data_IF_772693763575
#
_entry.id   IF_772693763575
#
_cell.length_a   1.000
_cell.length_b   1.000
_cell.length_c   1.000
_cell.angle_alpha   90.00
_cell.angle_beta   90.00
_cell.angle_gamma   90.00
#
_symmetry.space_group_name_H-M   'P 1'
#
loop_
_entity.id
_entity.type
_entity.pdbx_description
1 polymer ?
#
# COMPACT_ATOMS: atom_id res chain seq x y z
N UNK A 1 -4.70 -42.97 27.49
CA UNK A 1 -5.21 -42.17 26.84
C UNK A 1 -4.95 -39.98 27.24
N UNK A 2 -5.01 -40.50 28.63
CA UNK A 2 -4.65 -38.33 29.08
C UNK A 2 -3.51 -38.05 28.20
N UNK A 3 -2.18 -38.41 27.90
CA UNK A 3 -1.14 -37.98 27.40
C UNK A 3 -1.31 -37.69 25.60
N UNK A 4 -2.03 -38.32 25.23
CA UNK A 4 -2.26 -38.05 23.66
C UNK A 4 -3.18 -36.97 23.57
N UNK A 5 -4.65 -36.21 24.51
CA UNK A 5 -4.85 -35.51 24.61
C UNK A 5 -4.04 -34.15 24.78
N UNK A 6 -2.95 -34.33 25.91
CA UNK A 6 -2.51 -32.78 26.34
C UNK A 6 -1.51 -32.67 24.68
N UNK A 7 -0.89 -33.80 24.56
CA UNK A 7 -0.14 -33.60 22.93
C UNK A 7 -1.02 -32.51 21.98
N UNK A 8 -1.86 -33.10 21.63
CA UNK A 8 -2.89 -32.83 20.74
C UNK A 8 -2.95 -31.50 20.81
N UNK A 9 -3.04 -31.04 22.42
CA UNK A 9 -3.72 -29.84 22.90
C UNK A 9 -2.71 -28.85 22.41
N UNK A 10 -1.33 -29.17 23.14
CA UNK A 10 -0.54 -28.78 23.07
C UNK A 10 0.22 -28.13 21.27
N UNK A 11 0.00 -29.06 20.75
CA UNK A 11 0.36 -28.75 19.18
C UNK A 11 -0.73 -28.03 18.15
N UNK A 12 -2.11 -28.30 18.92
CA UNK A 12 -3.21 -26.92 18.44
C UNK A 12 -2.82 -25.45 18.73
N UNK A 13 -2.08 -25.41 20.35
CA UNK A 13 -2.22 -24.41 20.93
C UNK A 13 -0.59 -23.27 20.21
N UNK A 14 0.23 -24.44 19.81
CA UNK A 14 1.84 -23.57 19.10
C UNK A 14 1.28 -23.42 17.57
N UNK A 15 -0.08 -24.23 17.01
CA UNK A 15 -0.22 -23.41 15.05
C UNK A 15 -1.08 -22.18 16.01
N UNK A 16 -2.21 -22.25 17.15
CA UNK A 16 -2.68 -21.44 16.96
C UNK A 16 -2.14 -20.09 17.07
N UNK A 17 -0.66 -19.96 18.08
CA UNK A 17 0.36 -19.33 18.37
C UNK A 17 0.68 -18.78 17.19
N UNK A 18 1.29 -19.40 16.14
CA UNK A 18 2.05 -19.05 14.68
C UNK A 18 1.48 -18.34 13.49
N UNK A 19 -0.14 -18.75 13.91
CA UNK A 19 -1.11 -18.51 12.89
C UNK A 19 -1.90 -16.80 13.12
N UNK A 20 -1.16 -16.45 14.38
CA UNK A 20 -1.72 -15.00 15.04
C UNK A 20 -0.95 -13.75 15.24
N UNK A 21 0.08 -13.86 14.50
CA UNK A 21 0.96 -12.57 14.32
C UNK A 21 0.52 -11.76 13.20
N UNK A 22 -0.09 -10.86 13.40
CA UNK A 22 -0.43 -9.88 12.38
C UNK A 22 0.74 -9.16 12.72
N UNK A 23 1.63 -8.77 12.44
CA UNK A 23 2.85 -7.81 12.13
C UNK A 23 2.51 -6.63 11.85
N UNK A 24 2.28 -5.24 12.38
CA UNK A 24 3.02 -4.08 12.18
C UNK A 24 2.13 -3.34 11.29
N UNK A 25 1.50 -2.59 11.37
CA UNK A 25 1.11 -1.55 9.76
C UNK A 25 2.28 -0.07 10.30
N UNK A 26 2.34 -0.19 8.93
CA UNK A 26 3.43 1.17 8.88
C UNK A 26 2.64 2.04 7.99
N UNK A 27 2.55 3.13 8.13
CA UNK A 27 1.45 4.45 7.70
C UNK A 27 2.34 5.80 7.42
N UNK A 28 1.90 6.24 6.42
CA UNK A 28 2.81 7.37 6.20
C UNK A 28 1.54 8.31 5.36
N UNK A 29 1.43 10.50 5.26
CA UNK A 29 1.18 11.16 4.68
C UNK A 29 2.36 11.98 3.65
N UNK A 30 1.68 11.88 2.48
CA UNK A 30 2.52 12.52 1.70
C UNK A 30 1.77 13.99 1.31
N UNK A 31 2.46 15.23 0.67
CA UNK A 31 1.66 16.00 0.14
C UNK A 31 1.12 16.28 -1.16
N UNK A 32 1.78 16.05 -1.80
CA UNK A 32 1.79 15.17 -3.36
C UNK A 32 2.70 14.62 -3.87
N UNK A 33 2.27 13.80 -5.15
CA UNK A 33 3.60 12.93 -5.65
C UNK A 33 3.90 13.61 -6.70
N UNK A 34 3.99 15.05 -7.00
CA UNK A 34 4.38 15.96 -7.99
C UNK A 34 4.58 17.52 -7.49
N UNK A 35 5.17 17.99 -8.09
CA UNK A 35 5.44 19.71 -7.54
C UNK A 35 4.04 20.17 -8.14
N UNK A 36 3.58 20.44 -7.26
CA UNK A 36 2.09 21.02 -7.30
C UNK A 36 2.22 22.89 -7.47
N UNK A 37 3.29 23.34 -6.55
CA UNK A 37 3.40 24.94 -6.32
C UNK A 37 3.61 25.76 -7.79
N UNK A 38 2.70 26.65 -7.34
CA UNK A 38 2.36 27.67 -8.51
C UNK A 38 1.29 27.52 -9.99
N UNK A 39 1.15 25.81 -9.69
CA UNK A 39 0.43 25.51 -10.81
C UNK A 39 -1.39 25.75 -10.11
N UNK A 40 -2.38 26.18 -11.30
CA UNK A 40 -3.96 25.66 -10.53
C UNK A 40 -4.27 24.40 -11.10
N UNK A 41 -4.72 23.80 -10.24
CA UNK A 41 -5.63 22.49 -10.71
C UNK A 41 -6.91 22.18 -10.23
N UNK A 42 -7.62 21.47 -10.70
CA UNK A 42 -9.36 21.20 -10.30
C UNK A 42 -9.17 19.50 -9.37
N UNK A 43 -10.01 19.44 -8.82
CA UNK A 43 -9.71 18.11 -7.83
C UNK A 43 -10.73 17.64 -8.26
N UNK A 44 -10.81 16.13 -8.77
CA UNK A 44 -11.60 15.40 -9.72
C UNK A 44 -11.83 14.00 -8.66
N UNK A 45 -11.70 13.87 -7.71
CA UNK A 45 -12.19 13.16 -6.49
C UNK A 45 -11.25 12.32 -5.91
N UNK A 46 -11.73 12.05 -4.67
CA UNK A 46 -10.52 10.83 -3.74
C UNK A 46 -10.54 9.57 -4.72
N UNK A 47 -9.43 8.49 -4.60
CA UNK A 47 -9.51 7.41 -5.18
C UNK A 47 -8.41 6.61 -4.16
N UNK A 48 -9.32 5.05 -4.14
CA UNK A 48 -8.13 4.08 -3.04
C UNK A 48 -8.11 3.20 -4.32
N UNK A 49 -6.84 2.70 -3.39
CA UNK A 49 -6.49 1.17 -4.12
C UNK A 49 -5.57 0.55 -3.19
N UNK A 50 -5.30 -1.03 -3.38
CA UNK A 50 -4.81 -1.93 -2.60
C UNK A 50 -4.44 -2.92 -3.54
N UNK A 51 -2.85 -3.05 -3.94
CA UNK A 51 -1.87 -3.54 -3.98
C UNK A 51 -1.45 -4.79 -2.85
N UNK A 52 -0.78 -6.05 -3.18
CA UNK A 52 -0.24 -6.92 -2.43
C UNK A 52 0.73 -7.41 -2.92
N UNK A 53 1.93 -8.53 -2.90
CA UNK A 53 2.87 -8.86 -2.96
C UNK A 53 3.59 -9.89 -2.05
N UNK A 54 3.87 -10.92 -1.88
CA UNK A 54 4.33 -11.97 -1.06
C UNK A 54 6.15 -11.46 -0.67
N UNK A 55 6.15 -12.02 0.11
CA UNK A 55 8.05 -12.31 0.12
C UNK A 55 7.88 -13.63 0.95
N UNK A 56 9.10 -14.08 1.21
CA UNK A 56 9.78 -15.11 1.71
C UNK A 56 10.76 -15.08 3.26
N UNK A 57 9.92 -15.37 4.55
CA UNK A 57 11.36 -14.91 5.15
C UNK A 57 11.26 -15.86 6.32
N UNK A 58 12.72 -16.06 6.79
CA UNK A 58 13.17 -17.52 6.98
C UNK A 58 14.24 -16.06 8.36
N UNK A 59 12.77 -15.81 9.62
CA UNK A 59 13.83 -15.31 10.62
C UNK A 59 14.14 -13.67 10.52
N UNK A 60 15.28 -13.72 10.39
CA UNK A 60 16.08 -12.32 10.16
C UNK A 60 16.12 -12.32 8.31
N UNK A 61 16.33 -13.17 7.75
CA UNK A 61 16.48 -13.26 6.29
C UNK A 61 15.04 -12.74 5.66
N UNK A 62 14.68 -11.62 4.62
CA UNK A 62 13.46 -11.44 4.27
C UNK A 62 14.04 -11.85 2.12
N UNK A 63 13.35 -12.41 2.13
CA UNK A 63 13.97 -12.18 0.22
C UNK A 63 12.32 -11.98 -0.53
N UNK A 64 12.16 -10.54 -1.22
CA UNK A 64 10.95 -9.97 -1.78
C UNK A 64 10.99 -11.11 -3.07
N UNK A 65 9.58 -12.00 -2.86
CA UNK A 65 9.40 -12.82 -4.28
C UNK A 65 8.97 -11.44 -5.16
N UNK A 66 8.45 -10.75 -5.03
CA UNK A 66 8.14 -9.75 -6.44
C UNK A 66 8.47 -8.24 -5.76
N UNK A 67 8.73 -7.51 -6.49
CA UNK A 67 9.07 -6.21 -6.25
C UNK A 67 7.85 -5.06 -5.85
N UNK A 68 8.07 -4.72 -4.76
CA UNK A 68 6.24 -3.44 -4.07
C UNK A 68 5.87 -2.65 -5.31
N UNK A 69 4.65 -3.87 -5.58
CA UNK A 69 3.92 -2.51 -6.85
C UNK A 69 3.60 -1.27 -6.48
N UNK A 70 4.15 -0.73 -5.71
CA UNK A 70 3.49 1.38 -5.48
C UNK A 70 3.61 1.74 -6.80
N UNK A 71 4.23 1.97 -7.65
CA UNK A 71 4.26 2.50 -9.11
C UNK A 71 2.88 1.90 -9.36
N UNK A 72 2.05 0.74 -9.70
CA UNK A 72 1.04 0.23 -9.85
C UNK A 72 0.09 0.95 -8.98
N UNK A 73 -0.01 0.82 -7.75
CA UNK A 73 -1.04 1.66 -7.10
C UNK A 73 -0.96 3.01 -7.04
N UNK A 74 -0.03 4.20 -8.01
CA UNK A 74 -0.43 5.08 -8.18
C UNK A 74 -0.90 5.35 -9.59
N UNK A 75 -0.60 4.71 -10.51
CA UNK A 75 -1.12 4.66 -11.56
C UNK A 75 -2.62 4.03 -11.70
N UNK A 76 -2.76 3.28 -11.02
CA UNK A 76 -3.99 2.68 -10.79
C UNK A 76 -5.06 3.56 -10.64
N UNK A 77 -4.42 4.59 -9.35
CA UNK A 77 -5.26 5.39 -8.65
C UNK A 77 -5.77 7.27 -9.45
N UNK A 78 -4.12 7.19 -10.31
CA UNK A 78 -4.39 8.13 -11.63
C UNK A 78 -5.85 7.64 -12.97
N UNK A 79 -5.65 6.67 -12.76
CA UNK A 79 -6.58 5.90 -13.80
C UNK A 79 -7.94 6.19 -13.75
N UNK A 80 -8.25 5.97 -12.64
CA UNK A 80 -9.63 5.54 -12.01
C UNK A 80 -10.54 7.32 -12.16
N UNK A 81 -9.58 8.33 -12.12
CA UNK A 81 -10.10 9.37 -12.52
C UNK A 81 -9.59 10.35 -13.83
N UNK A 82 -8.81 9.77 -14.30
CA UNK A 82 -8.33 10.26 -16.14
C UNK A 82 -7.22 11.30 -15.14
N UNK A 83 -6.42 11.20 -13.51
CA UNK A 83 -5.64 12.63 -13.74
C UNK A 83 -4.81 12.75 -13.41
N UNK A 84 -3.82 13.67 -13.65
CA UNK A 84 -2.14 13.91 -13.84
C UNK A 84 -1.70 14.06 -12.39
N UNK A 85 -2.13 14.15 -11.20
CA UNK A 85 -1.21 14.20 -10.24
C UNK A 85 -1.97 13.49 -9.21
N UNK A 86 -1.59 13.50 -7.85
CA UNK A 86 -1.92 12.98 -6.30
C UNK A 86 -1.81 13.16 -5.56
N UNK A 87 -2.65 14.46 -4.33
CA UNK A 87 -2.28 15.31 -3.27
C UNK A 87 -3.26 14.51 -2.40
N UNK A 88 -2.67 14.75 -0.84
CA UNK A 88 -2.96 14.51 0.34
C UNK A 88 -2.79 12.65 0.40
N UNK A 89 -1.54 12.10 0.15
CA UNK A 89 -1.91 11.09 -0.28
C UNK A 89 -1.41 10.40 1.47
N UNK A 90 -2.21 9.39 1.52
CA UNK A 90 -2.17 8.36 2.29
C UNK A 90 -1.68 7.48 2.74
N UNK A 91 -1.08 6.33 3.09
CA UNK A 91 -0.70 5.17 2.48
C UNK A 91 -0.93 4.21 3.96
N UNK A 92 -0.98 2.91 4.21
CA UNK A 92 -0.44 2.21 5.18
C UNK A 92 -0.32 0.56 4.24
N UNK A 93 0.53 0.06 4.95
CA UNK A 93 1.09 -1.53 4.77
C UNK A 93 0.25 -1.80 6.53
N UNK A 94 -0.02 -3.37 5.42
CA UNK A 94 -0.19 -4.11 6.96
C UNK A 94 0.57 -5.88 6.32
N UNK A 95 0.80 -6.52 7.00
CA UNK A 95 1.20 -7.83 6.72
C UNK A 95 0.86 -9.16 7.70
N UNK A 96 0.62 -9.72 6.59
CA UNK A 96 -0.12 -11.60 7.92
C UNK A 96 1.07 -12.37 7.24
N UNK A 97 1.56 -12.47 7.96
CA UNK A 97 2.84 -13.71 7.99
C UNK A 97 2.29 -15.08 8.43
N UNK A 98 2.37 -15.86 7.36
CA UNK A 98 2.21 -17.29 7.52
C UNK A 98 3.63 -18.01 7.50
N UNK A 99 4.32 -18.58 8.96
CA UNK A 99 5.25 -19.52 8.74
C UNK A 99 6.42 -18.91 7.95
N UNK A 100 6.59 -19.04 7.18
CA UNK A 100 7.96 -18.53 5.89
C UNK A 100 7.45 -17.85 4.74
N UNK A 101 6.22 -17.38 4.81
CA UNK A 101 5.38 -17.13 3.78
C UNK A 101 5.13 -15.09 4.40
N UNK A 102 4.62 -13.97 3.81
CA UNK A 102 4.69 -13.06 4.56
C UNK A 102 3.56 -12.72 3.30
N UNK A 103 2.65 -12.11 3.01
CA UNK A 103 1.60 -11.25 2.27
C UNK A 103 2.06 -9.52 2.80
N UNK A 104 2.33 -8.61 1.57
CA UNK A 104 2.04 -7.71 2.06
C UNK A 104 1.13 -6.94 1.66
N UNK A 105 0.47 -5.99 1.99
CA UNK A 105 -0.66 -5.15 1.51
C UNK A 105 -0.33 -3.65 1.91
N UNK A 106 -0.40 -2.97 0.70
CA UNK A 106 -0.07 -1.41 0.47
C UNK A 106 -1.43 -1.19 0.07
N UNK A 107 -1.72 -0.01 1.11
CA UNK A 107 -3.05 0.76 0.92
C UNK A 107 -2.65 2.18 0.51
N UNK A 108 -3.48 2.61 -0.43
CA UNK A 108 -3.20 4.20 -1.26
C UNK A 108 -4.78 4.75 -1.29
N UNK A 109 -4.61 6.03 -0.24
CA UNK A 109 -5.67 6.94 -0.94
C UNK A 109 -5.37 8.06 -0.59
N UNK A 110 -6.10 8.78 -2.13
CA UNK A 110 -5.40 10.18 -2.58
C UNK A 110 -6.21 10.68 -2.98
N UNK A 111 -6.53 12.43 -3.22
CA UNK A 111 -7.17 13.00 -4.27
C UNK A 111 -6.72 13.44 -5.41
N UNK A 112 -7.51 13.10 -6.67
CA UNK A 112 -7.20 12.96 -7.86
C UNK A 112 -6.71 14.53 -8.24
N UNK A 113 -5.88 15.03 -9.11
CA UNK A 113 -6.36 16.19 -9.10
C UNK A 113 -5.63 16.16 -10.85
N UNK A 114 -6.14 17.57 -11.62
CA UNK A 114 -5.93 17.66 -12.63
C UNK A 114 -5.25 19.16 -13.03
N UNK A 115 -4.09 19.10 -13.71
CA UNK A 115 -3.58 20.58 -14.10
C UNK A 115 -4.54 21.35 -15.01
N UNK A 116 -4.78 23.14 -14.58
CA UNK A 116 -5.36 23.66 -15.67
C UNK A 116 -4.08 24.11 -16.79
N UNK A 117 -4.58 24.09 -18.04
CA UNK A 117 -3.81 24.59 -18.76
C UNK A 117 -3.30 26.01 -18.36
N UNK A 118 -1.52 26.11 -18.35
CA UNK A 118 -1.01 28.01 -18.18
C UNK A 118 -1.98 28.64 -18.65
N UNK A 119 -2.66 29.75 -18.93
CA UNK A 119 -3.17 30.55 -20.19
C UNK A 119 -2.07 31.45 -20.75
N UNK A 120 -2.03 31.10 -22.27
CA UNK A 120 -0.92 31.10 -23.14
C UNK A 120 -1.13 32.24 -23.26
N UNK A 121 0.14 33.14 -22.94
CA UNK A 121 0.83 34.51 -23.18
C UNK A 121 1.57 34.35 -24.29
N UNK A 122 0.94 33.93 -25.47
CA UNK A 122 1.49 33.98 -26.77
C UNK A 122 0.88 35.54 -27.20
N UNK A 123 0.19 36.29 -26.58
CA UNK A 123 -0.41 37.55 -27.57
C UNK A 123 0.00 38.93 -26.84
N UNK A 124 1.57 38.81 -26.26
CA UNK A 124 2.08 39.57 -25.99
C UNK A 124 3.17 40.30 -26.35
N UNK A 125 3.23 40.44 -27.49
CA UNK A 125 3.97 40.91 -28.62
C UNK A 125 3.74 41.66 -29.60
#
# INVERSE_FOLDING_TARGET
>A
MLKIKFTLVNSLLLLLLVCGACVSTTGGIATSNVPVNGRTFKVLGPAETTVSWWSFNIGIIGLALNEPPVDQAEKEVLAQHEGEALINLRYWNDQSVFLFLTRHRFHLKADVIRFEAAPNNRNRR
#
